data_IF_020573483112
#
_entry.id   IF_020573483112
#
_cell.length_a   1.000
_cell.length_b   1.000
_cell.length_c   1.000
_cell.angle_alpha   90.00
_cell.angle_beta   90.00
_cell.angle_gamma   90.00
#
_symmetry.space_group_name_H-M   'P 1'
#
loop_
_entity.id
_entity.type
_entity.pdbx_description
1 polymer ?
#
# COMPACT_ATOMS: atom_id res chain seq x y z
N UNK A 1 11.70 5.10 -19.49
CA UNK A 1 12.47 4.57 -18.14
C UNK A 1 13.90 4.27 -18.86
N UNK A 2 14.59 4.83 -17.91
CA UNK A 2 16.46 4.66 -17.44
C UNK A 2 16.97 3.67 -16.49
N UNK A 3 17.20 2.52 -17.01
CA UNK A 3 17.33 1.60 -15.65
C UNK A 3 18.90 1.86 -15.73
N UNK A 4 19.45 1.13 -14.66
CA UNK A 4 20.71 0.98 -14.14
C UNK A 4 21.15 -0.42 -14.29
N UNK A 5 19.82 -1.01 -13.09
CA UNK A 5 19.84 -2.30 -12.26
C UNK A 5 18.70 -3.21 -12.53
N UNK A 6 17.92 -2.68 -13.55
CA UNK A 6 16.20 -3.13 -13.78
C UNK A 6 15.25 -3.63 -13.05
N UNK A 7 15.23 -3.23 -11.84
CA UNK A 7 14.35 -3.30 -10.76
C UNK A 7 13.48 -2.34 -10.38
N UNK A 8 12.42 -1.66 -10.27
CA UNK A 8 11.39 -1.22 -10.06
C UNK A 8 10.42 -1.64 -8.33
N UNK A 9 10.30 -0.95 -7.47
CA UNK A 9 9.97 -1.23 -6.35
C UNK A 9 8.74 -0.70 -6.11
N UNK A 10 7.43 -1.74 -6.28
CA UNK A 10 5.90 -0.66 -6.03
C UNK A 10 5.37 -1.35 -4.74
N UNK A 11 6.13 -0.70 -3.66
CA UNK A 11 5.79 -0.87 -2.74
C UNK A 11 6.63 -0.44 -1.28
N UNK A 12 7.31 0.46 -1.40
CA UNK A 12 8.04 1.11 -0.58
C UNK A 12 7.71 2.39 0.66
N UNK A 13 7.87 2.24 1.71
CA UNK A 13 7.35 3.16 2.37
C UNK A 13 8.41 4.47 2.56
N UNK A 14 7.08 5.60 2.80
CA UNK A 14 8.23 6.62 3.67
C UNK A 14 7.65 7.17 5.07
N UNK A 15 8.89 7.66 6.31
CA UNK A 15 8.91 8.36 7.48
C UNK A 15 8.47 9.24 7.08
N UNK A 16 7.28 9.96 7.64
CA UNK A 16 6.92 11.27 7.85
C UNK A 16 7.33 11.92 9.09
N UNK A 17 8.01 12.97 9.01
CA UNK A 17 8.78 13.58 10.03
C UNK A 17 7.67 14.28 10.98
N UNK A 18 8.17 14.58 12.44
CA UNK A 18 7.49 15.18 13.26
C UNK A 18 6.63 16.25 12.82
N UNK A 19 7.25 17.08 12.29
CA UNK A 19 6.72 18.68 11.86
C UNK A 19 6.26 18.83 10.69
N UNK A 20 6.18 17.12 9.94
CA UNK A 20 5.14 17.71 8.70
C UNK A 20 3.79 18.53 8.64
N UNK A 21 3.02 18.00 9.58
CA UNK A 21 1.61 18.55 9.73
C UNK A 21 1.31 19.93 10.86
N UNK A 22 2.25 19.95 11.69
CA UNK A 22 2.23 21.07 12.57
C UNK A 22 2.90 22.36 11.39
N UNK A 23 3.61 21.96 10.69
CA UNK A 23 4.32 23.18 10.27
C UNK A 23 3.85 24.02 8.85
N UNK A 24 2.61 22.75 8.63
CA UNK A 24 1.88 22.66 7.11
C UNK A 24 0.27 23.30 7.54
N UNK A 25 -0.09 23.11 8.54
CA UNK A 25 -1.82 23.28 8.85
C UNK A 25 -1.55 24.33 9.88
N UNK A 26 -2.59 24.96 10.05
CA UNK A 26 -2.65 25.92 11.19
C UNK A 26 -3.05 25.12 12.58
N UNK A 27 -2.19 25.52 13.28
CA UNK A 27 -2.07 25.37 14.62
C UNK A 27 -2.75 25.49 15.62
N UNK A 28 -3.31 27.08 14.89
CA UNK A 28 -5.16 28.25 15.32
C UNK A 28 -6.00 27.42 15.37
N UNK A 29 -6.02 26.77 14.48
CA UNK A 29 -7.07 26.39 14.32
C UNK A 29 -7.74 24.44 14.82
N UNK A 30 -6.25 23.80 14.83
CA UNK A 30 -6.37 22.68 14.98
C UNK A 30 -5.43 21.94 16.71
N UNK A 31 -4.89 23.13 16.92
CA UNK A 31 -3.90 22.54 18.25
C UNK A 31 -3.66 21.16 18.18
N UNK A 32 -3.71 20.91 18.95
CA UNK A 32 -2.76 19.36 19.51
C UNK A 32 -3.98 17.85 19.08
N UNK A 33 -4.38 18.36 17.95
CA UNK A 33 -5.53 17.74 17.05
C UNK A 33 -4.50 16.82 16.13
N UNK A 34 -3.76 17.84 15.39
CA UNK A 34 -2.78 17.37 14.50
C UNK A 34 -1.71 16.25 14.63
N UNK A 35 -1.23 15.55 13.62
CA UNK A 35 -0.47 14.34 13.78
C UNK A 35 0.71 15.09 14.49
N UNK A 36 1.44 14.69 15.56
CA UNK A 36 2.42 14.76 16.29
C UNK A 36 2.81 13.89 17.14
N UNK A 37 4.16 13.77 17.38
CA UNK A 37 4.70 12.80 18.36
C UNK A 37 4.51 13.32 19.82
N UNK A 38 4.15 12.31 21.02
CA UNK A 38 4.14 12.84 22.60
C UNK A 38 5.04 11.98 23.26
N UNK A 39 5.24 12.14 24.09
CA UNK A 39 6.52 11.74 25.11
C UNK A 39 5.55 10.70 26.38
N UNK A 40 5.29 9.36 26.17
CA UNK A 40 4.62 8.50 27.43
C UNK A 40 5.48 8.58 28.34
N UNK A 41 5.17 7.93 29.49
CA UNK A 41 5.58 7.52 30.28
C UNK A 41 6.79 6.68 30.63
N UNK A 42 6.71 6.05 30.33
CA UNK A 42 7.90 4.91 29.73
C UNK A 42 9.47 5.24 28.98
N UNK A 43 9.00 6.84 28.45
CA UNK A 43 10.18 7.77 28.01
C UNK A 43 9.88 7.27 26.52
N UNK A 44 9.19 6.45 25.89
CA UNK A 44 8.61 6.44 24.15
C UNK A 44 8.28 7.02 23.34
N UNK A 45 8.15 7.94 22.46
CA UNK A 45 7.60 8.82 21.72
C UNK A 45 6.60 7.85 20.98
N UNK A 46 5.56 8.67 20.50
CA UNK A 46 4.10 7.66 19.85
C UNK A 46 3.66 9.51 19.11
N UNK A 47 3.13 8.64 18.26
CA UNK A 47 2.82 9.55 17.21
C UNK A 47 0.89 9.38 17.43
N UNK A 48 0.43 10.61 17.72
CA UNK A 48 -1.30 11.06 18.30
C UNK A 48 -1.66 12.09 17.32
N UNK A 49 -2.86 11.52 16.98
CA UNK A 49 -3.89 12.21 16.15
C UNK A 49 -5.56 11.99 16.71
N UNK A 50 -5.70 13.44 16.47
CA UNK A 50 -7.40 13.48 17.45
C UNK A 50 -7.37 12.97 18.39
N UNK A 51 -6.21 12.41 19.30
CA UNK A 51 -6.52 12.53 20.36
C UNK A 51 -5.94 10.59 20.57
N UNK A 52 -6.05 10.43 19.34
CA UNK A 52 -5.83 8.76 19.01
C UNK A 52 -4.25 8.35 18.77
N UNK A 53 -4.02 7.48 19.53
CA UNK A 53 -2.25 6.59 20.00
C UNK A 53 -2.51 6.01 18.17
N UNK A 54 -1.15 6.35 17.11
CA UNK A 54 -1.19 5.88 15.76
C UNK A 54 0.15 4.57 16.21
N UNK A 55 0.01 3.53 14.70
CA UNK A 55 1.00 2.77 14.92
C UNK A 55 1.48 1.15 15.74
N UNK A 56 0.05 1.56 16.50
CA UNK A 56 0.35 0.99 17.78
C UNK A 56 1.51 1.46 18.56
N UNK A 57 1.44 2.70 18.92
CA UNK A 57 2.86 3.16 19.37
C UNK A 57 4.05 3.04 19.33
N UNK A 58 4.23 2.60 18.02
CA UNK A 58 5.54 3.01 17.53
C UNK A 58 6.24 4.35 17.04
N UNK A 59 6.69 4.78 16.97
CA UNK A 59 7.62 5.96 16.24
C UNK A 59 7.87 6.32 14.53
N UNK A 60 7.92 4.86 14.14
CA UNK A 60 8.33 4.70 13.23
C UNK A 60 8.13 3.05 12.18
N UNK A 61 7.86 2.97 10.90
CA UNK A 61 8.39 1.86 10.44
C UNK A 61 10.03 1.79 9.49
N UNK A 62 11.11 1.47 10.18
CA UNK A 62 12.05 1.07 10.39
C UNK A 62 13.07 0.04 10.30
N UNK A 63 12.32 -1.14 10.64
CA UNK A 63 13.38 -2.10 11.07
C UNK A 63 13.98 -2.60 9.95
N UNK A 64 13.81 -2.59 8.47
CA UNK A 64 15.13 -2.49 7.71
C UNK A 64 16.35 -2.35 8.08
N UNK A 65 16.29 -0.86 8.54
CA UNK A 65 18.17 -0.02 9.02
C UNK A 65 18.29 -0.23 10.43
N UNK A 66 17.14 -1.01 11.34
CA UNK A 66 17.73 -1.07 12.84
C UNK A 66 18.60 -2.27 12.94
N UNK A 67 19.45 -2.29 13.72
CA UNK A 67 20.67 -3.24 14.11
C UNK A 67 19.84 -4.86 14.44
N UNK A 68 18.62 -4.86 15.23
CA UNK A 68 17.68 -6.02 14.99
C UNK A 68 16.54 -5.62 14.22
N UNK A 69 16.47 -5.89 13.38
CA UNK A 69 15.02 -6.24 12.40
C UNK A 69 14.02 -6.03 13.03
N UNK A 70 13.53 -6.86 14.24
CA UNK A 70 12.80 -7.35 14.88
C UNK A 70 11.80 -5.85 15.59
N UNK A 71 13.10 -5.08 16.04
CA UNK A 71 12.74 -3.50 16.70
C UNK A 71 12.34 -3.19 15.51
N UNK A 72 11.23 -1.71 15.93
CA UNK A 72 11.31 -0.56 15.39
C UNK A 72 11.48 0.82 16.39
N UNK A 73 12.13 1.89 16.33
CA UNK A 73 12.49 2.86 16.89
C UNK A 73 11.43 3.12 17.60
N UNK A 74 11.88 4.00 19.35
CA UNK A 74 11.22 4.16 19.83
C UNK A 74 11.15 5.27 20.44
N UNK A 75 11.77 6.14 19.78
CA UNK A 75 12.85 7.57 19.58
C UNK A 75 12.41 8.08 18.46
N UNK A 76 12.21 9.32 17.90
CA UNK A 76 12.22 9.87 16.86
C UNK A 76 13.67 10.21 15.99
N UNK A 77 14.67 10.23 17.30
CA UNK A 77 16.22 10.49 17.13
C UNK A 77 16.59 9.06 16.73
N UNK A 78 15.91 7.95 17.06
CA UNK A 78 16.49 6.32 16.83
C UNK A 78 16.09 6.15 15.25
N UNK A 79 14.90 6.66 14.63
CA UNK A 79 14.52 6.67 13.55
C UNK A 79 16.19 6.67 12.34
N UNK A 80 16.35 5.72 11.67
CA UNK A 80 17.23 5.43 10.66
C UNK A 80 17.06 6.59 9.07
N UNK A 81 18.23 7.63 8.78
CA UNK A 81 17.92 8.74 8.36
C UNK A 81 17.58 8.14 6.47
N UNK A 82 17.74 7.18 6.20
CA UNK A 82 17.02 6.66 5.05
C UNK A 82 15.34 6.00 4.90
N UNK A 83 15.10 6.22 6.27
CA UNK A 83 14.22 6.22 6.16
C UNK A 83 13.00 7.48 5.95
N UNK A 84 13.77 8.61 6.47
CA UNK A 84 12.98 9.96 6.09
C UNK A 84 13.85 10.93 5.17
N UNK A 85 15.13 10.64 4.68
CA UNK A 85 15.45 11.69 4.04
C UNK A 85 15.56 11.19 2.50
N UNK A 86 15.87 11.69 1.72
CA UNK A 86 15.39 11.05 -0.04
C UNK A 86 16.94 10.95 -0.32
N UNK A 87 18.13 11.62 -0.20
CA UNK A 87 19.69 11.70 -0.18
C UNK A 87 20.03 10.17 0.44
N UNK A 88 19.38 9.78 1.62
CA UNK A 88 20.01 8.85 2.07
C UNK A 88 19.39 7.15 1.61
N UNK A 89 18.18 7.23 1.04
CA UNK A 89 17.87 6.66 0.41
C UNK A 89 17.91 6.35 -0.71
N UNK A 90 18.31 7.05 -1.72
CA UNK A 90 19.00 7.22 -2.93
C UNK A 90 19.75 6.51 -2.63
N UNK A 91 21.02 5.96 -1.58
CA UNK A 91 21.99 5.18 -1.57
C UNK A 91 22.00 4.01 -1.52
N UNK A 92 20.97 3.82 -0.08
CA UNK A 92 20.07 2.65 0.07
C UNK A 92 19.75 1.98 -0.88
N UNK A 93 19.18 2.62 -2.20
CA UNK A 93 18.58 2.08 -3.24
C UNK A 93 19.34 1.38 -4.24
N UNK A 94 20.58 2.28 -4.49
CA UNK A 94 21.81 2.08 -5.20
C UNK A 94 22.35 0.58 -4.79
N UNK A 95 22.41 0.59 -3.79
CA UNK A 95 23.21 -0.45 -2.87
C UNK A 95 22.03 -1.54 -3.13
N UNK A 96 21.16 -1.75 -2.68
CA UNK A 96 20.39 -2.64 -3.18
C UNK A 96 19.89 -3.27 -4.67
N UNK A 97 20.42 -2.21 -5.93
CA UNK A 97 19.82 -2.48 -6.85
C UNK A 97 18.26 -1.98 -7.68
N UNK A 98 17.79 -0.93 -6.96
CA UNK A 98 16.56 -0.89 -7.48
C UNK A 98 17.02 0.96 -7.82
N UNK A 99 16.34 0.92 -9.24
CA UNK A 99 16.09 1.64 -10.13
C UNK A 99 15.02 2.68 -9.45
N UNK A 100 13.56 2.57 -9.02
CA UNK A 100 12.87 3.31 -9.22
C UNK A 100 11.62 2.70 -8.04
N UNK A 101 11.09 3.79 -7.13
CA UNK A 101 10.38 3.22 -5.70
C UNK A 101 9.07 3.60 -5.52
N UNK A 102 7.85 3.39 -5.68
CA UNK A 102 6.82 3.61 -5.26
C UNK A 102 6.69 4.01 -3.80
N UNK A 103 6.13 5.01 -3.34
CA UNK A 103 6.01 5.71 -1.97
C UNK A 103 4.97 5.14 -1.26
N UNK A 104 4.94 4.88 -0.12
CA UNK A 104 3.33 4.98 -0.19
C UNK A 104 3.88 5.10 1.92
N UNK A 105 2.64 5.96 2.38
CA UNK A 105 2.84 6.43 3.78
C UNK A 105 2.99 5.50 4.95
N UNK A 106 3.49 5.61 6.02
CA UNK A 106 3.63 4.91 7.30
C UNK A 106 2.64 5.78 8.75
N UNK A 107 2.94 7.36 8.51
CA UNK A 107 2.47 7.88 9.86
C UNK A 107 0.61 7.91 9.70
N UNK A 108 0.10 8.07 8.69
CA UNK A 108 -0.99 7.98 8.10
C UNK A 108 -1.79 6.81 8.04
N UNK A 109 -1.15 5.80 8.04
CA UNK A 109 -1.34 4.04 8.11
C UNK A 109 -0.31 3.61 6.64
N UNK A 110 -0.65 2.61 6.72
CA UNK A 110 0.09 2.03 5.15
C UNK A 110 -1.06 1.68 4.37
N UNK A 111 -1.97 2.11 4.14
CA UNK A 111 -3.42 2.14 3.39
C UNK A 111 -4.14 3.24 3.90
N UNK A 112 -3.33 4.64 4.32
CA UNK A 112 -4.18 5.44 4.33
C UNK A 112 -5.40 5.26 5.96
N UNK A 113 -5.36 4.24 6.13
CA UNK A 113 -6.21 3.46 7.59
C UNK A 113 -6.21 4.95 8.99
N UNK A 114 -5.11 5.04 9.13
CA UNK A 114 -4.94 5.89 10.37
C UNK A 114 -5.67 7.07 10.08
N UNK A 115 -5.45 8.17 9.01
CA UNK A 115 -6.29 9.18 9.00
C UNK A 115 -8.14 8.94 8.79
N UNK A 116 -8.15 7.86 7.97
CA UNK A 116 -9.74 6.90 7.97
C UNK A 116 -10.28 6.78 8.87
N UNK A 117 -9.57 6.97 9.93
CA UNK A 117 -10.41 6.80 11.72
C UNK A 117 -10.37 8.59 11.96
N UNK A 118 -9.78 9.16 11.11
CA UNK A 118 -10.48 11.04 11.86
C UNK A 118 -12.05 11.11 11.75
N UNK A 119 -13.08 11.46 12.45
CA UNK A 119 -14.05 11.46 12.16
C UNK A 119 -14.72 12.88 11.62
N UNK A 120 -13.54 13.66 11.62
CA UNK A 120 -13.72 15.53 11.40
C UNK A 120 -13.38 15.23 9.74
N UNK A 121 -13.92 15.21 8.92
CA UNK A 121 -13.54 15.18 7.45
C UNK A 121 -13.09 16.51 7.24
N UNK A 122 -12.82 17.60 7.74
CA UNK A 122 -11.94 18.66 7.48
C UNK A 122 -10.57 18.47 7.72
N UNK A 123 -10.60 18.05 8.99
CA UNK A 123 -9.04 17.90 9.69
C UNK A 123 -8.71 16.87 8.78
N UNK A 124 -8.91 15.59 8.45
CA UNK A 124 -8.70 14.54 7.99
C UNK A 124 -8.58 15.03 6.16
N UNK A 125 -9.35 15.77 5.41
CA UNK A 125 -8.73 16.76 4.54
C UNK A 125 -7.53 17.12 4.64
N UNK A 126 -7.29 18.03 5.86
CA UNK A 126 -6.32 18.65 5.49
C UNK A 126 -5.10 18.30 5.85
N UNK A 127 -5.16 16.67 7.10
CA UNK A 127 -3.76 16.20 7.01
C UNK A 127 -3.41 15.20 5.60
N UNK A 128 -4.46 14.83 5.25
CA UNK A 128 -4.17 14.25 3.50
C UNK A 128 -3.22 15.55 2.36
N UNK A 129 -4.03 16.08 2.43
CA UNK A 129 -3.03 17.42 1.61
C UNK A 129 -2.46 17.90 2.25
N UNK A 130 -1.66 18.06 3.54
CA UNK A 130 -0.45 18.15 3.71
C UNK A 130 0.54 17.06 3.50
N UNK A 131 0.50 16.08 3.80
CA UNK A 131 1.18 14.73 2.90
C UNK A 131 1.10 14.46 1.63
N UNK A 132 -0.13 14.71 1.07
CA UNK A 132 0.42 15.00 -0.51
C UNK A 132 1.48 15.68 -1.02
N UNK A 133 1.31 16.88 -0.38
CA UNK A 133 2.49 18.00 -0.94
C UNK A 133 3.66 17.97 -0.62
N UNK A 134 3.57 17.55 0.83
CA UNK A 134 5.02 17.11 1.28
C UNK A 134 5.52 16.11 0.62
N UNK A 135 5.13 15.07 -0.31
CA UNK A 135 5.67 13.93 -0.59
C UNK A 135 6.07 14.21 -1.88
N UNK A 136 5.87 15.62 -3.07
CA UNK A 136 5.60 15.58 -4.26
C UNK A 136 7.30 17.17 -3.83
N UNK A 137 7.25 17.93 -2.87
CA UNK A 137 7.98 18.78 -2.52
C UNK A 137 9.05 18.59 -1.94
N UNK A 138 9.00 17.10 -1.71
CA UNK A 138 10.60 16.72 -0.79
C UNK A 138 10.80 15.54 -1.25
N UNK A 139 10.10 14.46 -1.57
CA UNK A 139 10.55 13.08 -1.64
C UNK A 139 10.59 13.19 -3.75
N UNK A 140 9.73 13.48 -4.35
CA UNK A 140 9.41 13.57 -5.88
C UNK A 140 10.36 14.69 -6.58
N UNK A 141 10.55 15.91 -5.89
CA UNK A 141 11.45 16.72 -5.75
C UNK A 141 12.74 16.37 -5.88
N UNK A 142 12.93 15.70 -5.24
CA UNK A 142 14.42 15.35 -5.25
C UNK A 142 14.87 14.28 -5.75
N UNK A 143 14.02 13.57 -6.35
CA UNK A 143 14.34 12.19 -7.42
C UNK A 143 13.41 11.99 -8.29
N UNK A 144 13.36 11.83 -9.58
CA UNK A 144 12.41 11.59 -10.21
C UNK A 144 12.01 9.62 -10.27
N UNK A 145 13.21 9.28 -9.08
CA UNK A 145 13.37 8.02 -9.00
C UNK A 145 12.51 7.57 -8.09
N UNK A 146 11.82 8.49 -7.44
CA UNK A 146 10.30 8.50 -6.65
C UNK A 146 9.16 8.29 -7.03
N UNK A 147 8.41 7.65 -7.05
CA UNK A 147 6.88 7.41 -7.57
C UNK A 147 5.85 7.96 -6.23
N UNK A 148 5.36 8.87 -6.53
CA UNK A 148 4.73 9.29 -5.14
C UNK A 148 3.34 8.91 -5.16
N UNK A 149 2.96 7.68 -4.20
CA UNK A 149 1.26 7.81 -3.97
C UNK A 149 0.40 8.69 -3.11
N UNK A 150 -0.60 9.04 -3.80
CA UNK A 150 -1.12 9.87 -3.06
C UNK A 150 -2.11 9.07 -2.16
N UNK A 151 -2.79 9.78 -0.77
CA UNK A 151 -3.47 9.19 0.04
C UNK A 151 -4.98 10.28 -0.14
N UNK A 152 -5.70 9.70 0.29
CA UNK A 152 -7.38 10.45 -0.23
C UNK A 152 -8.00 10.32 1.35
N UNK A 153 -8.70 11.53 1.76
CA UNK A 153 -9.66 11.57 2.15
C UNK A 153 -10.65 10.31 2.22
N UNK A 154 -11.40 9.36 3.84
CA UNK A 154 -12.28 8.37 3.45
C UNK A 154 -13.72 8.83 2.78
N UNK A 155 -13.94 10.08 3.53
CA UNK A 155 -15.62 10.32 3.35
C UNK A 155 -16.18 11.64 3.47
N UNK A 156 -16.17 12.68 2.69
CA UNK A 156 -17.37 12.40 1.58
C UNK A 156 -16.44 11.81 0.48
N UNK A 157 -16.76 11.00 -0.61
CA UNK A 157 -16.45 10.71 -2.01
C UNK A 157 -16.19 11.90 -2.90
N UNK A 158 -16.66 12.66 -2.60
CA UNK A 158 -16.57 13.89 -3.32
C UNK A 158 -15.16 14.47 -3.29
N UNK A 159 -14.91 14.94 -1.85
CA UNK A 159 -13.63 15.34 -1.19
C UNK A 159 -12.50 14.57 -1.64
N UNK A 160 -12.47 13.12 -1.59
CA UNK A 160 -11.67 12.11 -2.16
C UNK A 160 -11.21 12.28 -3.92
N UNK A 161 -12.36 12.74 -4.28
CA UNK A 161 -12.54 12.41 -5.91
C UNK A 161 -11.63 13.73 -6.58
N UNK A 162 -11.99 14.92 -5.71
CA UNK A 162 -11.14 15.97 -5.73
C UNK A 162 -9.18 16.32 -5.87
N UNK A 163 -9.46 15.39 -3.88
CA UNK A 163 -8.10 15.66 -4.05
C UNK A 163 -7.05 14.62 -5.01
N UNK A 164 -7.89 13.57 -5.67
CA UNK A 164 -7.40 12.49 -6.57
C UNK A 164 -6.70 13.24 -7.47
N UNK A 165 -7.78 14.06 -8.11
CA UNK A 165 -7.35 15.19 -9.52
C UNK A 165 -6.53 16.21 -9.39
N UNK A 166 -6.29 16.65 -7.63
CA UNK A 166 -5.12 17.85 -7.40
C UNK A 166 -3.90 16.80 -7.31
N UNK A 167 -4.20 16.04 -6.55
CA UNK A 167 -2.36 15.26 -6.42
C UNK A 167 -2.06 14.44 -7.62
N UNK A 168 -3.26 13.97 -8.77
CA UNK A 168 -2.58 13.65 -9.60
C UNK A 168 -1.78 14.87 -10.35
N UNK A 169 -2.56 15.82 -10.37
CA UNK A 169 -2.12 16.83 -11.46
C UNK A 169 -0.60 17.53 -10.99
N UNK A 170 -0.41 17.57 -9.80
CA UNK A 170 0.74 17.51 -9.08
C UNK A 170 1.99 16.72 -9.65
N UNK A 171 1.56 15.61 -9.90
CA UNK A 171 2.99 14.68 -10.14
C UNK A 171 2.80 13.22 -9.63
N UNK A 172 1.46 13.12 -8.82
CA UNK A 172 1.08 11.98 -7.82
C UNK A 172 1.08 10.76 -9.19
N UNK A 173 1.42 9.14 -9.02
CA UNK A 173 1.25 8.02 -9.84
C UNK A 173 0.45 7.55 -9.58
N UNK A 174 -0.26 7.20 -8.51
CA UNK A 174 -1.60 6.08 -7.73
C UNK A 174 -2.22 6.80 -6.97
N UNK A 175 -3.02 5.81 -6.14
CA UNK A 175 -3.77 6.05 -5.28
C UNK A 175 -4.16 5.15 -4.01
N UNK A 176 -3.27 5.44 -3.08
CA UNK A 176 -3.85 4.78 -2.18
C UNK A 176 -5.41 4.54 -1.22
N UNK A 177 -5.45 3.57 -1.25
CA UNK A 177 -6.86 3.57 -0.24
C UNK A 177 -7.02 2.20 0.61
N UNK A 178 -7.72 2.84 1.84
CA UNK A 178 -8.10 1.11 2.35
C UNK A 178 -8.96 0.69 1.71
N UNK A 179 -8.67 -1.10 1.72
CA UNK A 179 -9.49 -1.87 1.10
C UNK A 179 -11.33 -1.95 2.03
N UNK A 180 -11.25 -1.74 2.47
CA UNK A 180 -12.60 -2.10 3.59
C UNK A 180 -12.81 -0.60 4.86
N UNK A 181 -13.41 0.43 3.74
CA UNK A 181 -13.63 1.79 4.15
C UNK A 181 -14.41 1.82 5.37
N UNK A 182 -15.58 0.92 5.41
CA UNK A 182 -16.96 0.92 6.19
C UNK A 182 -15.92 0.24 7.66
N UNK A 183 -15.14 -0.37 7.73
CA UNK A 183 -14.40 -1.06 8.71
C UNK A 183 -13.77 0.08 9.59
N UNK A 184 -13.42 0.94 9.49
CA UNK A 184 -12.97 2.43 9.88
C UNK A 184 -13.76 3.23 10.23
N UNK A 185 -14.31 3.33 9.63
CA UNK A 185 -15.51 4.90 10.33
C UNK A 185 -16.94 4.91 9.39
N UNK A 186 -18.42 4.75 10.73
CA UNK A 186 -19.40 4.73 9.80
C UNK A 186 -19.58 5.13 8.37
N UNK A 187 -19.45 4.36 7.25
CA UNK A 187 -19.36 4.79 5.55
C UNK A 187 -20.20 3.93 5.06
N UNK A 188 -20.14 4.00 3.93
CA UNK A 188 -21.14 2.91 3.14
C UNK A 188 -20.08 2.40 1.93
N UNK A 189 -20.33 0.93 2.40
CA UNK A 189 -20.13 -0.16 2.18
C UNK A 189 -19.11 -0.32 0.75
N UNK A 190 -18.14 -0.59 0.57
CA UNK A 190 -17.11 -0.20 0.19
C UNK A 190 -18.03 -0.87 -1.78
N UNK A 191 -18.38 -2.07 -1.70
CA UNK A 191 -19.16 -2.06 -3.01
C UNK A 191 -20.50 -1.30 -3.63
N UNK A 192 -20.42 -0.39 -2.84
CA UNK A 192 -21.71 0.93 -2.99
C UNK A 192 -21.71 1.72 -4.27
N UNK A 193 -22.51 2.31 -4.95
CA UNK A 193 -22.81 2.92 -5.73
C UNK A 193 -21.93 4.51 -5.84
N UNK A 194 -21.62 4.92 -4.04
CA UNK A 194 -21.46 5.81 -3.86
C UNK A 194 -19.80 6.45 -4.04
N UNK A 195 -18.96 5.10 -4.35
CA UNK A 195 -17.71 4.61 -4.11
C UNK A 195 -16.80 5.03 -5.45
N UNK A 196 -18.52 4.57 -6.95
CA UNK A 196 -18.27 4.67 -8.50
C UNK A 196 -17.24 6.08 -8.90
N UNK A 197 -17.50 7.47 -8.43
CA UNK A 197 -16.99 8.29 -8.51
C UNK A 197 -15.67 8.55 -8.74
N UNK A 198 -15.18 7.56 -7.47
CA UNK A 198 -13.71 7.61 -6.97
C UNK A 198 -13.16 6.68 -8.14
N UNK A 199 -13.76 5.39 -8.18
CA UNK A 199 -13.31 4.33 -9.39
C UNK A 199 -13.10 5.19 -10.86
N UNK A 200 -14.33 6.02 -11.09
CA UNK A 200 -14.44 6.62 -12.56
C UNK A 200 -12.89 7.57 -12.42
N UNK A 201 -13.16 8.45 -11.51
CA UNK A 201 -12.14 9.61 -11.82
C UNK A 201 -10.64 8.47 -11.46
N UNK A 202 -10.12 7.56 -11.40
CA UNK A 202 -9.15 6.62 -11.17
C UNK A 202 -8.99 6.26 -12.84
N UNK A 203 -10.16 5.39 -13.24
CA UNK A 203 -9.92 5.45 -14.50
C UNK A 203 -9.72 6.79 -15.62
N UNK A 204 -10.43 7.92 -14.91
CA UNK A 204 -10.27 8.38 -16.54
C UNK A 204 -8.94 9.28 -16.22
N UNK A 205 -8.26 9.32 -14.95
CA UNK A 205 -6.72 9.94 -14.87
C UNK A 205 -5.55 8.73 -15.33
N UNK A 206 -6.09 7.74 -15.25
CA UNK A 206 -5.21 6.29 -15.83
C UNK A 206 -4.11 6.47 -14.81
N UNK A 207 -4.56 6.49 -13.60
CA UNK A 207 -3.86 5.91 -12.30
C UNK A 207 -4.36 4.50 -11.64
N UNK A 208 -3.65 3.57 -11.03
CA UNK A 208 -3.99 2.48 -10.22
C UNK A 208 -4.73 2.89 -8.71
N UNK A 209 -5.59 1.99 -8.22
CA UNK A 209 -5.85 2.43 -6.36
C UNK A 209 -4.86 1.13 -6.48
N UNK A 210 -4.13 1.39 -5.19
CA UNK A 210 -3.58 0.93 -4.57
C UNK A 210 -4.17 0.11 -2.71
N UNK A 211 -4.47 -1.28 -2.98
CA UNK A 211 -5.29 -1.67 -1.81
C UNK A 211 -3.85 -1.94 -0.72
N UNK A 212 -3.34 -1.59 0.17
CA UNK A 212 -1.97 -2.12 0.73
C UNK A 212 -2.60 -2.85 1.85
N UNK A 213 -1.56 -3.96 2.48
CA UNK A 213 -2.02 -5.32 3.46
C UNK A 213 -3.54 -6.44 3.56
N UNK A 214 -3.96 -6.19 2.37
CA UNK A 214 -5.29 -6.86 2.50
C UNK A 214 -6.67 -6.24 3.05
N UNK A 215 -7.29 -7.04 3.66
CA UNK A 215 -8.06 -6.73 4.25
C UNK A 215 -7.92 -5.92 5.87
N UNK A 216 -8.22 -4.84 6.18
CA UNK A 216 -7.56 -3.61 7.28
C UNK A 216 -7.86 -4.86 8.50
N UNK A 217 -7.06 -4.71 9.78
CA UNK A 217 -6.79 -5.57 10.90
C UNK A 217 -8.19 -5.85 11.95
N UNK A 218 -9.25 -5.53 11.41
CA UNK A 218 -10.52 -5.19 11.76
C UNK A 218 -10.99 -6.77 10.96
N UNK A 219 -10.36 -7.58 9.94
CA UNK A 219 -10.48 -8.95 9.58
C UNK A 219 -10.47 -9.67 11.17
N UNK A 220 -11.72 -10.02 11.75
CA UNK A 220 -11.45 -10.71 13.38
C UNK A 220 -11.19 -11.83 13.50
N UNK A 221 -9.57 -11.57 13.51
CA UNK A 221 -8.49 -13.10 13.60
C UNK A 221 -8.55 -12.76 15.68
N UNK A 222 -8.95 -13.87 15.66
CA UNK A 222 -9.14 -14.20 17.44
C UNK A 222 -8.00 -13.24 17.71
N UNK A 223 -8.02 -12.78 19.06
CA UNK A 223 -7.38 -11.68 19.71
C UNK A 223 -5.86 -12.59 19.95
N UNK A 224 -4.43 -12.35 19.66
CA UNK A 224 -3.31 -12.38 20.03
C UNK A 224 -2.48 -12.14 21.12
N UNK A 225 -3.70 -11.08 22.25
CA UNK A 225 -3.09 -10.78 23.39
C UNK A 225 -3.04 -11.85 24.08
N UNK A 226 -1.83 -12.10 25.18
CA UNK A 226 -0.98 -13.35 25.58
C UNK A 226 -0.18 -14.20 25.19
N UNK A 227 -0.03 -14.18 23.78
CA UNK A 227 0.95 -14.50 22.56
C UNK A 227 2.68 -13.88 23.08
N UNK A 228 3.01 -14.14 22.99
CA UNK A 228 4.69 -14.35 22.74
C UNK A 228 4.44 -12.95 21.69
N UNK A 229 5.01 -11.86 21.91
CA UNK A 229 5.42 -10.82 20.91
C UNK A 229 5.14 -11.20 19.44
N UNK A 230 6.70 -11.93 19.16
CA UNK A 230 7.53 -12.47 18.23
C UNK A 230 6.84 -13.31 17.94
N UNK A 231 6.04 -14.26 18.29
CA UNK A 231 4.77 -15.47 17.71
C UNK A 231 3.39 -14.45 17.12
N UNK A 232 2.87 -13.43 17.89
CA UNK A 232 1.96 -12.10 17.29
C UNK A 232 2.20 -11.74 15.66
N UNK A 233 3.34 -11.46 15.96
CA UNK A 233 3.94 -10.89 14.92
C UNK A 233 4.33 -12.13 13.46
N UNK A 234 4.61 -12.61 13.62
CA UNK A 234 4.80 -14.33 12.71
C UNK A 234 3.76 -14.40 12.09
N UNK A 235 2.63 -14.39 13.19
CA UNK A 235 1.37 -15.22 12.79
C UNK A 235 0.75 -14.28 12.26
N UNK A 236 0.99 -12.93 12.40
CA UNK A 236 0.34 -11.71 11.65
C UNK A 236 0.78 -11.69 10.12
N UNK A 237 2.19 -11.83 10.30
CA UNK A 237 2.89 -11.66 8.64
C UNK A 237 2.27 -12.65 7.94
N UNK A 238 2.04 -13.88 8.61
CA UNK A 238 1.45 -15.06 7.69
C UNK A 238 0.30 -15.18 6.79
N UNK A 239 -0.21 -14.48 8.21
CA UNK A 239 -2.34 -14.50 7.79
C UNK A 239 -2.64 -13.16 7.00
N UNK A 240 -2.27 -12.28 7.27
CA UNK A 240 -2.32 -10.78 6.56
C UNK A 240 -1.92 -11.04 4.69
N UNK A 241 -1.34 -11.60 4.27
CA UNK A 241 -1.50 -11.83 2.75
C UNK A 241 -2.83 -12.67 2.21
N UNK A 242 -3.07 -13.99 3.04
CA UNK A 242 -4.44 -14.87 3.01
C UNK A 242 -5.72 -13.50 3.39
N UNK A 243 -5.43 -12.76 3.80
CA UNK A 243 -7.04 -11.92 3.87
C UNK A 243 -7.45 -11.09 2.40
N UNK A 244 -6.39 -10.94 1.11
CA UNK A 244 -6.27 -10.62 0.00
C UNK A 244 -7.73 -11.09 -0.48
N UNK A 245 -7.91 -12.44 -0.05
CA UNK A 245 -8.91 -13.15 -0.74
C UNK A 245 -10.24 -12.98 -0.72
N UNK A 246 -10.53 -12.47 0.85
CA UNK A 246 -11.91 -11.83 0.93
C UNK A 246 -12.16 -10.47 0.30
N UNK A 247 -10.72 -9.27 0.10
CA UNK A 247 -10.84 -8.26 -0.72
C UNK A 247 -11.22 -8.23 -1.79
N UNK A 248 -10.06 -8.85 -2.55
CA UNK A 248 -10.47 -8.94 -4.36
C UNK A 248 -12.08 -10.26 -4.26
N UNK A 249 -12.41 -11.03 -3.51
CA UNK A 249 -13.46 -11.80 -3.89
C UNK A 249 -14.53 -10.37 -3.59
N UNK A 250 -14.79 -9.74 -2.42
CA UNK A 250 -15.43 -8.72 -2.71
C UNK A 250 -15.19 -7.58 -3.64
N UNK A 251 -14.56 -7.19 -4.21
CA UNK A 251 -14.41 -6.45 -5.60
C UNK A 251 -15.26 -6.75 -7.14
N UNK A 252 -14.53 -8.53 -6.95
CA UNK A 252 -15.45 -9.09 -7.70
C UNK A 252 -16.79 -9.25 -7.67
N UNK A 253 -17.48 -10.33 -6.91
CA UNK A 253 -18.53 -10.15 -6.41
C UNK A 253 -19.49 -8.82 -6.13
N UNK A 254 -19.04 -8.15 -5.83
CA UNK A 254 -19.85 -6.85 -5.40
C UNK A 254 -20.32 -6.01 -7.04
N UNK A 255 -19.53 -6.59 -8.26
CA UNK A 255 -19.33 -5.65 -9.41
C UNK A 255 -18.79 -4.81 -9.32
N UNK A 256 -17.69 -4.05 -8.55
CA UNK A 256 -17.13 -3.02 -8.58
C UNK A 256 -16.13 -3.19 -9.70
N UNK A 257 -15.17 -4.23 -9.95
CA UNK A 257 -14.36 -4.54 -10.89
C UNK A 257 -15.17 -4.96 -12.32
N UNK A 258 -16.25 -5.52 -12.61
CA UNK A 258 -17.26 -5.33 -13.74
C UNK A 258 -17.86 -4.31 -13.89
N UNK A 259 -18.63 -3.58 -13.41
CA UNK A 259 -18.64 -1.73 -13.65
C UNK A 259 -17.42 -0.67 -13.68
N UNK A 260 -16.26 -1.08 -13.46
CA UNK A 260 -15.14 -0.53 -13.55
C UNK A 260 -14.56 -1.03 -14.56
N UNK A 261 -14.13 -1.10 -16.07
CA UNK A 261 -13.09 -2.27 -16.63
C UNK A 261 -12.02 -2.11 -16.67
N UNK A 262 -11.51 -0.21 -16.84
CA UNK A 262 -10.21 -0.03 -16.98
C UNK A 262 -9.82 0.62 -15.23
N UNK A 263 -10.56 0.39 -14.47
CA UNK A 263 -9.65 0.18 -13.01
C UNK A 263 -8.87 -0.66 -12.85
N UNK A 264 -7.40 -0.25 -12.61
CA UNK A 264 -6.31 -1.24 -12.29
C UNK A 264 -6.06 -0.77 -10.50
N UNK A 265 -5.92 -2.12 -10.32
CA UNK A 265 -6.31 -2.87 -8.47
C UNK A 265 -4.56 -3.27 -8.41
N UNK A 266 -3.76 -2.63 -7.19
CA UNK A 266 -2.33 -3.16 -7.11
C UNK A 266 -2.65 -3.51 -5.26
N UNK A 267 -2.88 -4.90 -5.67
CA UNK A 267 -2.71 -5.07 -4.24
C UNK A 267 -1.14 -5.45 -3.63
N UNK A 268 -0.90 -4.54 -2.65
CA UNK A 268 0.06 -3.87 -2.29
C UNK A 268 0.10 -4.81 -0.80
N UNK A 269 1.66 -5.68 -1.06
CA UNK A 269 1.84 -6.04 0.14
C UNK A 269 0.67 -7.65 0.28
N UNK A 270 0.42 -8.32 -1.14
CA UNK A 270 -0.26 -9.10 -0.98
C UNK A 270 0.07 -10.60 -0.86
N UNK A 271 1.93 -10.76 -1.09
CA UNK A 271 2.54 -12.29 -1.57
C UNK A 271 1.21 -13.11 -3.32
N UNK A 272 1.99 -14.39 -3.73
CA UNK A 272 1.72 -14.86 -4.62
C UNK A 272 0.42 -16.08 -4.52
N UNK A 273 0.48 -16.55 -3.05
CA UNK A 273 0.29 -18.05 -2.95
C UNK A 273 -1.09 -18.59 -2.92
N UNK A 274 -1.71 -17.35 -2.46
CA UNK A 274 -3.24 -17.27 -2.07
C UNK A 274 -4.03 -17.09 -3.75
N UNK A 275 -3.19 -16.51 -4.90
CA UNK A 275 -3.80 -15.75 -5.96
C UNK A 275 -4.45 -17.53 -6.51
N UNK A 276 -3.62 -18.41 -6.58
CA UNK A 276 -3.97 -19.68 -7.24
C UNK A 276 -5.42 -19.76 -6.36
N UNK A 277 -5.61 -20.38 -5.11
CA UNK A 277 -6.81 -20.32 -4.55
C UNK A 277 -7.93 -19.49 -5.07
N UNK A 278 -7.80 -18.48 -5.28
CA UNK A 278 -9.03 -17.37 -5.08
C UNK A 278 -9.30 -17.79 -6.83
N UNK A 279 -8.15 -17.73 -7.53
CA UNK A 279 -8.52 -18.09 -9.06
C UNK A 279 -9.02 -19.31 -9.45
N UNK A 280 -9.07 -20.09 -9.01
CA UNK A 280 -9.62 -21.58 -9.15
C UNK A 280 -10.94 -21.42 -8.47
N UNK A 281 -11.63 -21.24 -7.14
CA UNK A 281 -12.70 -21.12 -6.10
C UNK A 281 -13.53 -20.39 -6.72
N UNK A 282 -13.00 -19.55 -6.85
CA UNK A 282 -13.88 -17.71 -7.34
C UNK A 282 -14.76 -18.05 -8.77
N UNK A 283 -13.64 -18.87 -9.61
CA UNK A 283 -14.50 -19.37 -10.96
C UNK A 283 -15.82 -21.11 -10.88
N UNK A 284 -14.80 -21.57 -9.79
CA UNK A 284 -15.99 -22.32 -9.58
C UNK A 284 -17.01 -22.27 -8.98
N UNK A 285 -16.93 -21.28 -8.04
CA UNK A 285 -17.82 -20.73 -7.35
C UNK A 285 -19.38 -19.44 -8.21
N UNK A 286 -18.65 -19.37 -8.99
CA UNK A 286 -18.77 -18.50 -10.10
C UNK A 286 -20.05 -19.50 -10.63
N UNK A 287 -19.36 -20.33 -11.30
CA UNK A 287 -20.27 -21.46 -12.82
C UNK A 287 -21.41 -22.53 -11.35
N UNK A 288 -20.54 -22.48 -10.00
CA UNK A 288 -21.78 -23.54 -9.63
C UNK A 288 -22.85 -22.75 -9.02
N UNK A 289 -23.30 -21.58 -8.72
CA UNK A 289 -23.89 -20.40 -8.25
C UNK A 289 -24.90 -20.04 -9.58
N UNK A 290 -24.46 -19.98 -10.36
CA UNK A 290 -24.94 -19.41 -11.88
C UNK A 290 -25.09 -18.16 -11.80
N UNK A 291 -23.68 -17.37 -11.62
CA UNK A 291 -23.88 -16.01 -11.48
C UNK A 291 -24.17 -15.16 -12.53
N UNK A 292 -23.50 -16.22 -13.70
CA UNK A 292 -23.89 -15.39 -15.24
C UNK A 292 -25.17 -14.71 -15.20
N UNK A 293 -25.92 -15.92 -14.69
CA UNK A 293 -27.40 -15.35 -15.02
C UNK A 293 -27.96 -14.45 -14.22
N UNK A 294 -27.28 -13.83 -13.25
CA UNK A 294 -27.46 -12.73 -12.50
C UNK A 294 -26.72 -11.37 -13.32
N UNK A 295 -26.35 -11.75 -14.33
CA UNK A 295 -25.86 -10.52 -15.35
C UNK A 295 -24.43 -10.40 -15.07
N UNK A 296 -23.79 -11.44 -14.69
CA UNK A 296 -22.19 -11.11 -14.83
C UNK A 296 -21.52 -11.93 -16.16
N UNK A 297 -21.20 -10.87 -16.77
CA UNK A 297 -20.52 -11.33 -17.87
C UNK A 297 -19.19 -11.63 -18.01
N UNK A 298 -18.47 -11.51 -16.99
CA UNK A 298 -17.30 -11.94 -16.59
C UNK A 298 -16.98 -12.78 -15.79
N UNK A 299 -16.05 -14.31 -15.22
CA UNK A 299 -15.68 -14.71 -14.48
C UNK A 299 -14.59 -13.21 -13.59
N UNK A 300 -14.63 -14.03 -12.25
CA UNK A 300 -14.00 -13.24 -11.23
C UNK A 300 -12.16 -13.46 -11.75
N UNK A 301 -12.02 -14.79 -12.38
CA UNK A 301 -10.12 -14.60 -13.11
C UNK A 301 -10.12 -14.10 -14.05
N UNK A 302 -11.15 -13.30 -15.25
CA UNK A 302 -11.25 -12.66 -16.46
C UNK A 302 -11.19 -11.32 -15.78
N UNK A 303 -12.15 -11.04 -14.69
CA UNK A 303 -11.50 -9.44 -13.77
C UNK A 303 -10.58 -9.52 -13.55
N UNK A 304 -10.00 -10.15 -12.84
CA UNK A 304 -8.44 -9.88 -12.49
C UNK A 304 -7.47 -10.00 -13.08
N UNK A 305 -7.68 -10.58 -14.19
CA UNK A 305 -6.36 -10.29 -15.76
C UNK A 305 -7.15 -9.16 -16.15
N UNK A 306 -7.86 -8.61 -16.37
CA UNK A 306 -8.10 -7.17 -16.93
C UNK A 306 -8.05 -6.32 -15.69
N UNK A 307 -7.59 -6.26 -14.41
CA UNK A 307 -7.72 -5.14 -13.17
C UNK A 307 -6.55 -5.07 -12.63
N UNK A 308 -6.09 -6.35 -12.26
CA UNK A 308 -5.13 -6.88 -10.92
C UNK A 308 -4.21 -7.15 -11.42
N UNK A 309 -3.28 -6.38 -9.87
CA UNK A 309 -1.75 -6.88 -10.27
C UNK A 309 -1.67 -7.10 -8.52
N UNK A 310 -0.66 -8.41 -8.42
CA UNK A 310 -0.25 -8.80 -7.22
C UNK A 310 1.27 -8.55 -6.79
N UNK A 311 1.78 -8.00 -5.55
CA UNK A 311 2.88 -8.08 -5.24
C UNK A 311 3.23 -9.04 -4.79
N UNK A 312 4.99 -9.29 -5.40
CA UNK A 312 5.99 -10.41 -4.63
C UNK A 312 6.95 -9.65 -4.22
N UNK A 313 7.95 -9.87 -2.77
CA UNK A 313 9.13 -9.80 -2.51
C UNK A 313 9.92 -10.88 -2.18
N UNK A 314 9.52 -11.93 -1.56
CA UNK A 314 10.34 -13.11 -1.49
C UNK A 314 9.82 -14.43 -1.94
N UNK A 315 8.77 -14.57 -2.64
CA UNK A 315 8.05 -15.33 -2.87
C UNK A 315 8.56 -16.47 -4.15
N UNK A 316 8.76 -17.24 -4.06
CA UNK A 316 8.88 -18.21 -5.29
C UNK A 316 7.75 -18.01 -6.66
N UNK A 317 8.76 -17.23 -7.28
CA UNK A 317 7.54 -16.82 -8.48
C UNK A 317 6.92 -17.71 -9.80
N UNK A 318 8.43 -19.12 -10.01
CA UNK A 318 8.25 -19.73 -11.09
C UNK A 318 7.18 -20.49 -10.93
N UNK A 319 6.34 -21.00 -9.80
CA UNK A 319 5.06 -21.73 -9.59
C UNK A 319 3.70 -21.17 -10.31
N UNK A 320 4.37 -19.75 -9.70
CA UNK A 320 2.86 -19.13 -10.17
C UNK A 320 2.67 -18.08 -11.47
N UNK A 321 3.80 -18.43 -12.28
CA UNK A 321 3.42 -17.77 -14.07
C UNK A 321 2.23 -19.10 -14.26
N UNK A 322 2.19 -19.63 -14.42
CA UNK A 322 0.99 -20.43 -15.37
C UNK A 322 -0.29 -20.15 -14.28
N UNK A 323 -0.45 -19.74 -13.16
CA UNK A 323 -2.09 -19.60 -12.93
C UNK A 323 -2.16 -17.73 -13.16
N UNK A 324 -1.45 -16.71 -12.21
CA UNK A 324 -1.35 -15.70 -12.47
C UNK A 324 -1.12 -14.91 -13.69
N UNK A 325 0.36 -15.03 -14.21
CA UNK A 325 0.79 -14.73 -15.59
C UNK A 325 1.73 -13.69 -14.80
N UNK A 326 2.93 -13.75 -16.25
CA UNK A 326 4.05 -12.78 -15.37
C UNK A 326 3.66 -11.20 -15.49
N UNK A 327 2.45 -10.79 -16.55
CA UNK A 327 1.64 -9.85 -16.51
C UNK A 327 1.08 -8.92 -15.50
N UNK A 328 1.00 -9.89 -14.37
CA UNK A 328 -0.30 -9.61 -12.86
C UNK A 328 0.59 -9.47 -12.33
N UNK A 329 1.95 -9.74 -12.09
CA UNK A 329 2.91 -9.57 -10.72
C UNK A 329 4.01 -8.07 -10.88
N UNK A 330 3.61 -7.63 -9.92
CA UNK A 330 4.74 -6.50 -9.49
C UNK A 330 5.70 -7.02 -8.42
N UNK A 331 6.83 -6.63 -8.33
CA UNK A 331 7.99 -6.82 -7.57
C UNK A 331 7.78 -5.70 -6.54
N UNK A 332 8.16 -5.69 -4.95
CA UNK A 332 8.79 -4.83 -4.35
C UNK A 332 9.84 -4.99 -3.32
N UNK A 333 11.12 -4.24 -2.79
CA UNK A 333 11.94 -4.23 -1.66
C UNK A 333 11.17 -4.11 -0.15
N UNK A 334 10.31 -3.94 -0.53
CA UNK A 334 9.17 -3.17 0.77
C UNK A 334 10.23 -2.32 2.04
N UNK A 335 11.08 -1.46 1.67
CA UNK A 335 11.77 -0.23 2.25
C UNK A 335 11.09 0.53 2.76
N UNK A 336 11.41 1.23 4.39
CA UNK A 336 12.30 0.55 5.53
C UNK A 336 12.02 -0.32 6.32
N UNK A 337 10.32 -1.28 5.52
CA UNK A 337 10.25 -2.45 6.81
C UNK A 337 11.01 -3.28 7.29
N UNK A 338 10.50 -3.62 8.23
CA UNK A 338 11.20 -4.67 9.00
C UNK A 338 11.20 -5.94 8.03
N UNK A 339 10.36 -6.47 7.10
CA UNK A 339 9.35 -8.07 6.29
C UNK A 339 10.63 -7.03 5.03
N UNK A 340 11.46 -6.03 4.91
CA UNK A 340 12.19 -5.71 3.73
C UNK A 340 13.03 -6.69 3.25
N UNK A 341 13.78 -7.05 1.77
CA UNK A 341 14.68 -7.49 1.31
C UNK A 341 16.25 -7.22 1.40
N UNK A 342 15.81 -5.79 2.03
CA UNK A 342 17.41 -5.04 1.85
C UNK A 342 18.12 -6.10 3.54
N UNK A 343 19.28 -6.30 3.94
CA UNK A 343 20.18 -5.73 2.36
C UNK A 343 20.66 -6.70 1.67
N UNK A 344 20.26 -8.02 1.86
CA UNK A 344 20.26 -9.07 0.97
C UNK A 344 19.43 -9.17 -0.62
N UNK A 345 18.68 -7.88 -1.33
CA UNK A 345 17.67 -8.13 -2.10
C UNK A 345 18.17 -8.36 -3.86
N UNK A 346 19.47 -8.62 -3.54
CA UNK A 346 19.90 -9.15 -4.60
C UNK A 346 19.95 -10.73 -5.10
N UNK A 347 19.96 -11.34 -3.63
CA UNK A 347 20.32 -12.59 -3.21
C UNK A 347 18.77 -13.42 -3.25
N UNK A 348 18.10 -12.14 -2.72
CA UNK A 348 17.01 -13.19 -2.52
C UNK A 348 16.47 -12.98 -3.93
N UNK A 349 16.13 -12.31 -4.99
CA UNK A 349 15.82 -12.27 -6.50
C UNK A 349 16.67 -13.43 -7.21
N UNK A 350 17.74 -13.45 -6.76
CA UNK A 350 18.48 -15.05 -7.38
C UNK A 350 17.60 -15.95 -6.66
N UNK A 351 17.20 -16.32 -5.89
CA UNK A 351 16.62 -17.22 -5.31
C UNK A 351 14.93 -17.20 -5.76
N UNK A 352 14.65 -16.21 -5.43
CA UNK A 352 12.85 -15.61 -5.82
C UNK A 352 12.61 -15.91 -7.41
N UNK A 353 13.37 -15.69 -8.28
CA UNK A 353 13.57 -16.10 -9.79
C UNK A 353 14.24 -17.54 -10.12
N UNK A 354 14.64 -17.94 -9.09
CA UNK A 354 14.89 -19.70 -10.10
C UNK A 354 13.77 -20.28 -10.85
N UNK A 355 14.71 -20.68 -12.33
CA UNK A 355 13.93 -21.20 -13.10
C UNK A 355 13.10 -19.92 -13.81
N UNK A 356 12.48 -19.25 -13.61
CA UNK A 356 12.18 -18.61 -14.67
C UNK A 356 12.80 -17.71 -15.96
N UNK A 357 12.08 -17.55 -16.97
CA UNK A 357 12.52 -17.56 -18.56
C UNK A 357 12.51 -16.12 -18.16
N UNK A 358 13.98 -15.32 -19.08
CA UNK A 358 14.60 -13.71 -18.71
C UNK A 358 13.23 -12.42 -19.23
N UNK A 359 12.29 -13.40 -20.06
CA UNK A 359 11.15 -12.20 -20.20
C UNK A 359 10.45 -12.31 -18.98
N UNK A 360 9.98 -13.41 -18.40
CA UNK A 360 8.72 -13.05 -17.75
C UNK A 360 9.24 -11.89 -16.38
N UNK A 361 10.70 -12.48 -16.19
CA UNK A 361 11.32 -12.00 -14.86
C UNK A 361 11.82 -10.14 -15.19
N UNK A 362 11.37 -9.95 -16.25
CA UNK A 362 11.56 -8.47 -16.65
C UNK A 362 10.09 -8.22 -16.27
N UNK A 363 9.34 -8.20 -16.97
CA UNK A 363 7.59 -8.14 -16.87
C UNK A 363 7.74 -8.21 -15.26
N UNK A 364 7.95 -8.93 -14.44
CA UNK A 364 7.75 -8.99 -13.03
C UNK A 364 8.74 -7.67 -12.30
N UNK A 365 10.11 -8.01 -12.73
CA UNK A 365 10.78 -6.87 -11.95
C UNK A 365 10.80 -5.38 -12.32
N UNK A 366 10.26 -5.01 -13.53
CA UNK A 366 10.07 -3.59 -13.88
C UNK A 366 9.23 -3.19 -14.99
N UNK A 367 8.60 -4.07 -16.49
CA UNK A 367 8.17 -3.46 -17.31
C UNK A 367 6.82 -3.50 -17.16
N UNK A 368 6.01 -4.22 -15.95
CA UNK A 368 5.04 -4.01 -15.70
C UNK A 368 4.85 -2.53 -15.02
N UNK A 369 5.96 -2.37 -14.12
CA UNK A 369 5.23 -1.17 -12.93
C UNK A 369 5.42 -0.08 -14.27
N UNK A 370 6.84 -0.17 -14.99
CA UNK A 370 7.04 0.99 -15.27
C UNK A 370 5.90 1.68 -16.58
N UNK A 371 5.37 0.41 -17.39
CA UNK A 371 3.28 0.62 -18.13
C UNK A 371 2.55 1.27 -17.08
N UNK A 372 2.28 0.65 -15.40
CA UNK A 372 1.82 0.82 -14.75
C UNK A 372 1.54 2.49 -14.49
N UNK A 373 2.68 2.37 -13.68
CA UNK A 373 2.93 3.86 -13.14
C UNK A 373 3.57 5.01 -14.54
N UNK A 374 3.50 4.35 -15.67
CA UNK A 374 3.51 5.59 -17.19
C UNK A 374 5.30 6.46 -16.70
N UNK A 375 6.55 5.60 -16.18
CA UNK A 375 7.81 5.98 -16.38
C UNK A 375 8.37 5.95 -17.65
#
# INVERSE_FOLDING_TARGET
VQLKYGFISVDDHVQEPPDLWTDRISRSRWGARLPHLERASDGAERWVVDGKVLLGGAVGKAGAFMPDRNCEPTRWHEVPTAAYLPAERLKVMDAAGVDYSALYPTVAGLAGEAFGRIEDSELELACVQAYNDWLIEYWAAASERFIPQCIVPLWPVEEAVKEIRRAVALGHRGVVFPSLPMHLRNVPHISGPEYDPLWAACEELDVPVCLHGGASPELQYPPTSGLNPRFAQALDAVTRPVSNVFVLSLYSFSRVLLRHARLRVVLAESALSWGMLYLEWADHQFEHDGLAREGYDLKPSEMFYRNCFFTSWFDQVAPFLSYVGAEHILWSSKLPLATSTWPRTRETLESCFRGVAPEAREKVLWRNAARLYRL
#
